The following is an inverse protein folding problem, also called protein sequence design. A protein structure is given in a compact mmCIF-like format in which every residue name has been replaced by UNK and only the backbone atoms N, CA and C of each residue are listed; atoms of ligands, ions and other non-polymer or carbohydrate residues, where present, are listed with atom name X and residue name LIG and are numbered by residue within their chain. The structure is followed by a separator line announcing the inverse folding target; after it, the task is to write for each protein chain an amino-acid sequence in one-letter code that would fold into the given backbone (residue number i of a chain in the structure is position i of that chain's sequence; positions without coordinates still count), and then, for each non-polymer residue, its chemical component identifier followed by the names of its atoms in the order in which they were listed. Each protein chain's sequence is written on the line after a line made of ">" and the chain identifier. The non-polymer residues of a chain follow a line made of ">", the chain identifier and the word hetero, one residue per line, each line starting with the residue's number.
data_IF_970740262820
#
_entry.id   IF_970740262820
#
_cell.length_a   1.000
_cell.length_b   1.000
_cell.length_c   1.000
_cell.angle_alpha   90.00
_cell.angle_beta   90.00
_cell.angle_gamma   90.00
#
_symmetry.space_group_name_H-M   'P 1'
#
loop_
_entity.id
_entity.type
_entity.pdbx_description
1 polymer ?
#
# COMPACT_ATOMS: atom_id res chain seq x y z
N UNK A 1 3.17 6.12 -14.90
CA UNK A 1 2.50 4.83 -14.42
C UNK A 1 2.78 3.80 -13.89
N UNK A 2 2.39 3.23 -13.16
CA UNK A 2 3.26 1.80 -12.74
C UNK A 2 3.59 1.00 -13.83
N UNK A 3 1.88 0.75 -14.65
CA UNK A 3 2.12 -0.17 -15.86
C UNK A 3 2.62 -1.50 -15.33
N UNK A 4 3.34 -1.90 -16.68
CA UNK A 4 4.10 -3.17 -16.45
C UNK A 4 4.92 -3.26 -15.41
N UNK A 5 5.08 -2.39 -14.60
CA UNK A 5 6.34 -2.47 -13.73
C UNK A 5 5.52 -2.94 -12.39
N UNK A 6 4.13 -3.16 -12.65
CA UNK A 6 3.56 -3.72 -11.20
C UNK A 6 3.63 -5.05 -11.07
N UNK A 7 3.73 -5.67 -11.64
CA UNK A 7 3.66 -7.47 -11.47
C UNK A 7 4.89 -7.48 -10.75
N UNK A 8 4.49 -8.41 -9.29
CA UNK A 8 5.83 -8.85 -8.24
C UNK A 8 6.37 -8.04 -7.62
N UNK A 9 5.86 -5.94 -7.90
CA UNK A 9 6.39 -5.03 -6.75
C UNK A 9 6.20 -5.24 -5.64
N UNK A 10 6.41 -4.24 -4.94
CA UNK A 10 6.49 -3.78 -3.52
C UNK A 10 5.95 -2.38 -3.78
N UNK A 11 4.89 -2.32 -3.48
CA UNK A 11 4.32 -0.99 -3.53
C UNK A 11 4.00 -0.20 -2.27
N UNK A 12 4.64 0.82 -2.13
CA UNK A 12 4.24 1.45 -0.69
C UNK A 12 4.01 2.76 -1.10
N UNK A 13 2.99 2.90 -0.41
CA UNK A 13 1.81 4.12 -0.57
C UNK A 13 1.55 4.39 1.30
N UNK A 14 2.31 5.95 1.22
CA UNK A 14 2.70 6.12 2.75
C UNK A 14 1.52 7.50 2.61
N UNK A 15 1.41 8.32 1.52
CA UNK A 15 0.49 9.73 1.63
C UNK A 15 -0.59 9.50 1.51
N UNK A 16 -0.81 9.32 -0.41
CA UNK A 16 -2.16 9.67 -0.88
C UNK A 16 -3.02 8.19 -0.82
N UNK A 17 -4.10 8.75 -0.01
CA UNK A 17 -5.08 7.37 0.24
C UNK A 17 -6.24 7.12 -1.00
N UNK A 18 -5.87 7.88 -1.74
CA UNK A 18 -6.78 7.62 -3.20
C UNK A 18 -5.98 7.23 -4.17
N UNK A 19 -4.48 7.05 -3.81
CA UNK A 19 -3.72 6.18 -4.59
C UNK A 19 -3.45 4.86 -4.10
N UNK A 20 -3.91 4.56 -3.19
CA UNK A 20 -4.50 2.95 -2.71
C UNK A 20 -6.11 2.74 -2.89
N UNK A 21 -6.78 3.45 -2.92
CA UNK A 21 -7.89 2.52 -3.85
C UNK A 21 -7.65 2.94 -5.40
N UNK A 22 -6.95 3.71 -5.87
CA UNK A 22 -6.97 3.74 -7.29
C UNK A 22 -6.06 2.38 -7.65
N UNK A 23 -4.90 1.55 -6.48
CA UNK A 23 -4.18 0.83 -7.05
C UNK A 23 -5.38 -0.60 -6.89
N UNK A 24 -6.48 -0.81 -5.57
CA UNK A 24 -7.28 -2.41 -5.81
C UNK A 24 -8.29 -1.94 -7.06
N UNK A 25 -8.81 -0.22 -7.70
CA UNK A 25 -9.73 -0.58 -8.81
C UNK A 25 -8.66 -1.34 -9.40
N UNK A 26 -7.77 -0.89 -10.49
CA UNK A 26 -6.64 -1.18 -11.24
C UNK A 26 -6.34 -2.97 -10.83
N UNK A 27 -6.24 -3.42 -9.74
CA UNK A 27 -6.25 -4.69 -9.39
C UNK A 27 -7.23 -5.90 -9.80
N UNK A 28 -8.66 -5.01 -9.75
CA UNK A 28 -9.67 -5.64 -9.81
C UNK A 28 -10.25 -5.37 -11.27
N UNK A 29 -10.05 -4.29 -11.93
CA UNK A 29 -9.47 -4.40 -13.28
C UNK A 29 -9.00 -5.31 -14.59
N UNK A 30 -8.28 -6.16 -13.53
CA UNK A 30 -6.83 -7.45 -13.88
C UNK A 30 -5.73 -6.71 -14.45
N UNK A 31 -5.65 -5.91 -13.85
CA UNK A 31 -3.58 -5.27 -13.68
C UNK A 31 -3.16 -6.44 -13.27
N UNK A 32 -2.13 -6.72 -13.37
CA UNK A 32 -0.93 -7.34 -13.17
C UNK A 32 -0.54 -7.19 -11.44
N UNK A 33 -0.09 -7.87 -10.44
CA UNK A 33 0.03 -7.74 -8.99
C UNK A 33 0.59 -7.65 -8.46
N UNK A 34 0.85 -6.45 -7.54
CA UNK A 34 1.90 -6.61 -6.88
C UNK A 34 2.29 -7.69 -6.01
N UNK A 35 3.76 -8.00 -5.60
CA UNK A 35 3.83 -9.28 -4.40
C UNK A 35 3.49 -8.35 -3.10
N UNK A 36 3.44 -7.09 -2.79
CA UNK A 36 3.27 -6.81 -1.66
C UNK A 36 2.75 -5.04 -1.95
N UNK A 37 2.01 -5.10 -0.90
CA UNK A 37 1.49 -3.47 -0.87
C UNK A 37 1.69 -2.84 0.86
N UNK A 38 3.05 -1.64 0.85
CA UNK A 38 3.08 -0.81 2.12
C UNK A 38 2.06 0.28 2.42
N UNK A 39 0.54 0.13 2.81
CA UNK A 39 -0.91 0.91 2.35
C UNK A 39 -0.53 1.39 3.95
N UNK A 40 -0.02 2.29 4.62
CA UNK A 40 0.40 3.35 5.56
C UNK A 40 0.05 5.26 4.98
N UNK A 41 -1.29 5.53 4.14
CA UNK A 41 -1.38 6.76 3.84
C UNK A 41 -2.00 7.21 5.20
N UNK A 42 -1.48 8.63 5.51
CA UNK A 42 -1.72 9.17 6.38
C UNK A 42 -3.01 10.51 6.66
N UNK A 43 -3.76 10.77 7.61
CA UNK A 43 -4.85 11.92 7.39
C UNK A 43 -6.22 11.23 7.74
N UNK A 44 -6.97 12.59 7.92
CA UNK A 44 -8.06 12.73 8.56
C UNK A 44 -9.21 12.19 7.27
N UNK A 45 -8.96 12.30 6.25
CA UNK A 45 -9.99 11.93 5.21
C UNK A 45 -9.58 10.56 4.31
N UNK A 46 -10.20 9.54 4.09
CA UNK A 46 -10.32 8.66 3.15
C UNK A 46 -8.64 7.46 3.81
N UNK A 47 -7.92 8.07 4.88
CA UNK A 47 -6.72 7.26 5.23
C UNK A 47 -7.64 5.90 5.53
N UNK A 48 -8.00 6.17 6.82
CA UNK A 48 -8.46 5.23 7.49
C UNK A 48 -9.18 3.85 6.65
N UNK A 49 -9.75 4.42 5.52
CA UNK A 49 -10.93 4.10 4.71
C UNK A 49 -10.38 2.83 4.04
N UNK A 50 -9.53 3.89 3.03
CA UNK A 50 -8.47 3.11 2.20
C UNK A 50 -7.22 1.72 2.58
N UNK A 51 -7.20 2.17 3.90
CA UNK A 51 -6.54 1.03 4.42
C UNK A 51 -7.47 -0.59 5.17
N UNK A 52 -8.18 0.14 5.40
CA UNK A 52 -9.36 -1.00 5.79
C UNK A 52 -10.11 -1.79 4.47
N UNK A 53 -9.98 -0.85 3.52
CA UNK A 53 -10.77 -1.14 1.72
C UNK A 53 -8.91 -2.58 1.47
N UNK A 54 -7.95 -2.16 1.72
CA UNK A 54 -6.64 -3.32 0.94
C UNK A 54 -7.09 -4.25 2.47
N UNK A 55 -7.21 -4.24 3.64
CA UNK A 55 -7.04 -5.06 4.61
C UNK A 55 -8.17 -6.26 3.74
N UNK A 56 -9.36 -5.75 3.73
CA UNK A 56 -10.33 -6.51 3.33
C UNK A 56 -10.69 -7.07 2.40
N UNK A 57 -9.88 -6.72 1.13
CA UNK A 57 -9.77 -7.22 -0.36
C UNK A 57 -9.35 -8.44 -0.15
N UNK A 58 -8.79 -9.01 0.50
CA UNK A 58 -7.88 -10.41 0.76
C UNK A 58 -7.32 -11.22 -0.49
N UNK A 59 -6.77 -10.78 -1.54
CA UNK A 59 -6.38 -11.01 -2.42
C UNK A 59 -4.90 -10.43 -2.52
N UNK A 60 -4.44 -9.47 -1.52
CA UNK A 60 -2.90 -8.84 -1.82
C UNK A 60 -2.52 -8.99 -1.02
N UNK A 61 -1.00 -9.08 -0.46
CA UNK A 61 0.01 -9.52 0.69
C UNK A 61 0.12 -7.78 1.22
N UNK A 62 -0.06 -7.56 2.50
CA UNK A 62 -0.12 -5.87 2.84
C UNK A 62 0.29 -5.64 4.09
N UNK A 63 0.94 -4.67 4.47
CA UNK A 63 0.62 -3.68 5.72
C UNK A 63 -0.01 -2.88 5.73
N UNK A 64 -0.41 -2.62 6.96
CA UNK A 64 -1.68 -1.35 7.25
C UNK A 64 -1.56 -1.11 8.63
N UNK A 65 -1.16 0.71 8.91
CA UNK A 65 -1.59 1.11 10.08
C UNK A 65 -2.68 1.88 10.35
N UNK A 66 -4.11 0.82 11.15
CA UNK A 66 -5.18 0.80 10.69
C UNK A 66 -5.75 2.44 11.55
N UNK A 67 -6.66 3.20 11.10
CA UNK A 67 -7.04 4.46 11.92
C UNK A 67 -6.12 5.73 10.56
N UNK A 68 -5.73 6.86 11.52
CA UNK A 68 -5.52 8.23 10.95
C UNK A 68 -4.21 8.13 10.82
N UNK A 69 -3.13 7.26 11.43
CA UNK A 69 -1.64 7.59 11.50
C UNK A 69 -1.22 6.51 10.27
N UNK A 70 0.24 7.13 9.83
CA UNK A 70 0.71 6.30 8.29
C UNK A 70 1.77 7.55 8.49
N UNK A 71 2.03 8.05 7.23
CA UNK A 71 2.90 8.77 6.46
C UNK A 71 4.43 8.21 5.41
N UNK A 72 4.67 8.89 5.02
CA UNK A 72 6.10 7.97 4.05
C UNK A 72 7.26 7.98 4.65
N UNK A 73 7.44 8.25 5.48
CA UNK A 73 8.43 8.27 6.67
C UNK A 73 8.02 6.68 7.00
N UNK A 74 7.45 6.76 7.55
CA UNK A 74 6.78 4.87 7.92
C UNK A 74 6.69 3.90 7.06
N UNK A 75 6.37 4.42 5.89
CA UNK A 75 6.22 3.63 4.58
C UNK A 75 8.10 3.27 4.26
N UNK A 76 8.65 4.10 4.19
CA UNK A 76 10.02 4.43 3.87
C UNK A 76 10.60 3.47 4.87
N UNK A 77 10.39 3.35 6.25
CA UNK A 77 10.92 2.59 6.98
C UNK A 77 10.90 1.43 7.28
N UNK A 78 9.04 0.48 6.67
CA UNK A 78 9.03 -0.70 6.44
C UNK A 78 9.72 -1.23 5.22
N UNK A 79 9.35 -0.26 4.12
CA UNK A 79 10.44 -0.94 3.03
C UNK A 79 12.22 -0.79 3.26
N UNK A 80 12.60 -0.40 3.48
CA UNK A 80 13.67 -0.42 4.22
C UNK A 80 14.11 -1.64 5.51
N UNK A 81 13.11 -1.65 6.65
CA UNK A 81 13.24 -3.38 7.18
C UNK A 81 12.99 -4.25 6.35
N UNK A 82 12.12 -3.98 5.40
CA UNK A 82 11.99 -5.49 4.55
C UNK A 82 13.15 -5.80 3.30
N UNK A 83 14.07 -4.75 3.42
CA UNK A 83 15.41 -4.72 2.30
C UNK A 83 16.69 -5.71 2.85
N UNK A 84 16.85 -5.54 3.91
CA UNK A 84 17.82 -6.29 4.27
C UNK A 84 17.54 -6.99 5.92
N UNK A 85 18.39 -8.21 6.45
CA UNK A 85 18.38 -8.62 7.54
C UNK A 85 18.94 -8.03 8.79
N UNK A 86 19.93 -7.65 8.52
CA UNK A 86 20.56 -6.38 8.87
C UNK A 86 19.61 -4.93 9.95
N UNK A 87 19.99 -5.17 11.02
CA UNK A 87 19.18 -3.18 11.64
C UNK A 87 20.52 -2.40 11.81
#
# INVERSE_FOLDING_TARGET
>A
MWGDRLDGAVVAVGNAPTALFRLLELVDAGAPRPAAVIGVPVGFVGAAESKDALAAHGGLDHLVVRGRRGGSALAAAALNALASEEE
#
